data_IF_078436186179
#
_entry.id   IF_078436186179
#
_cell.length_a   1.000
_cell.length_b   1.000
_cell.length_c   1.000
_cell.angle_alpha   90.00
_cell.angle_beta   90.00
_cell.angle_gamma   90.00
#
_symmetry.space_group_name_H-M   'P 1'
#
loop_
_entity.id
_entity.type
_entity.pdbx_description
1 polymer ?
#
# COMPACT_ATOMS: atom_id res chain seq x y z
N UNK A 1 14.47 19.80 13.69
CA UNK A 1 13.06 19.53 14.29
C UNK A 1 12.04 19.02 14.09
N UNK A 2 11.51 17.79 14.27
CA UNK A 2 10.84 17.18 13.47
C UNK A 2 9.09 17.67 14.21
N UNK A 3 9.23 18.57 13.80
CA UNK A 3 7.32 19.18 14.24
C UNK A 3 6.66 18.42 13.67
N UNK A 4 5.96 17.62 14.50
CA UNK A 4 4.57 17.26 14.02
C UNK A 4 3.50 18.74 13.32
N UNK A 5 2.97 18.40 12.46
CA UNK A 5 2.00 19.31 11.89
C UNK A 5 0.58 18.79 12.92
N UNK A 6 0.33 18.13 13.27
CA UNK A 6 -0.83 17.59 14.36
C UNK A 6 -0.24 17.33 15.74
N UNK A 7 -0.97 17.02 16.72
CA UNK A 7 -0.53 16.21 18.20
C UNK A 7 -0.81 14.45 17.55
N UNK A 8 0.15 14.00 17.70
CA UNK A 8 0.45 12.70 17.71
C UNK A 8 0.56 11.73 16.24
N UNK A 9 1.04 12.97 15.39
CA UNK A 9 1.44 12.32 14.05
C UNK A 9 2.34 11.08 14.70
N UNK A 10 2.69 10.21 13.50
CA UNK A 10 3.39 9.14 13.91
C UNK A 10 4.92 9.06 12.24
N UNK A 11 5.79 9.62 12.98
CA UNK A 11 6.85 9.91 12.01
C UNK A 11 6.97 8.57 10.84
N UNK A 12 6.87 7.28 11.71
CA UNK A 12 7.67 6.05 10.64
C UNK A 12 6.65 5.30 10.65
N UNK A 13 6.32 5.09 9.51
CA UNK A 13 5.03 4.13 9.00
C UNK A 13 5.75 2.92 8.09
N UNK A 14 5.05 1.74 8.04
CA UNK A 14 5.20 1.21 7.59
C UNK A 14 4.26 0.74 6.30
N UNK A 15 4.79 0.66 5.10
CA UNK A 15 3.76 0.42 3.27
C UNK A 15 4.09 -1.61 3.11
N UNK A 16 2.86 -2.14 3.07
CA UNK A 16 2.82 -3.35 2.64
C UNK A 16 2.06 -2.88 1.22
N UNK A 17 2.97 -3.58 -0.02
CA UNK A 17 2.16 -3.44 -1.25
C UNK A 17 1.92 -5.03 -1.57
N UNK A 18 0.62 -5.39 -1.53
CA UNK A 18 0.18 -6.99 -1.58
C UNK A 18 -0.92 -6.81 -2.92
N UNK A 19 0.24 -7.50 -3.92
CA UNK A 19 -0.28 -8.13 -5.42
C UNK A 19 -1.20 -9.41 -5.10
N UNK A 20 -2.71 -9.58 -4.72
CA UNK A 20 -3.24 -9.71 -4.09
C UNK A 20 -3.81 -10.92 -5.47
N UNK A 21 -4.20 -10.30 -6.70
CA UNK A 21 -4.77 -11.16 -7.94
C UNK A 21 -4.35 -10.32 -8.96
N UNK A 22 -4.78 -10.86 -10.22
CA UNK A 22 -4.38 -10.12 -11.43
C UNK A 22 -4.63 -8.55 -11.60
N UNK A 23 -6.09 -8.72 -10.97
CA UNK A 23 -6.74 -7.37 -11.21
C UNK A 23 -7.00 -6.89 -9.61
N UNK A 24 -7.01 -7.12 -8.36
CA UNK A 24 -6.57 -6.64 -7.17
C UNK A 24 -5.36 -6.39 -6.71
N UNK A 25 -4.56 -5.49 -6.56
CA UNK A 25 -3.72 -4.59 -5.52
C UNK A 25 -4.29 -4.05 -4.32
N UNK A 26 -3.56 -4.17 -3.14
CA UNK A 26 -4.33 -4.08 -1.24
C UNK A 26 -2.50 -3.18 -1.15
N UNK A 27 -2.90 -2.23 -0.72
CA UNK A 27 -2.13 -1.69 -0.14
C UNK A 27 -2.40 -1.09 1.51
N UNK A 28 -1.23 -1.34 2.40
CA UNK A 28 -1.69 -1.11 3.90
C UNK A 28 -0.58 -0.44 4.39
N UNK A 29 -1.16 0.86 4.78
CA UNK A 29 0.00 1.72 5.97
C UNK A 29 -0.84 1.17 6.87
N UNK A 30 0.32 1.28 7.86
CA UNK A 30 0.34 1.11 9.24
C UNK A 30 1.14 1.36 9.87
N UNK A 31 1.60 2.06 11.45
CA UNK A 31 2.31 1.61 12.45
C UNK A 31 2.93 0.31 12.62
N UNK A 32 3.81 0.19 12.92
CA UNK A 32 4.50 -1.42 12.78
C UNK A 32 5.21 -1.03 14.44
N UNK A 33 5.35 -0.09 15.20
CA UNK A 33 5.58 -0.07 16.51
C UNK A 33 4.69 -0.51 17.68
N UNK A 34 3.22 0.08 17.57
CA UNK A 34 1.63 0.45 17.97
C UNK A 34 0.62 -0.32 17.11
N UNK A 35 0.44 -1.33 17.39
CA UNK A 35 -0.92 -1.58 16.42
C UNK A 35 -1.72 -1.34 16.84
N UNK A 36 -2.58 -0.56 15.69
CA UNK A 36 -4.09 0.06 15.57
C UNK A 36 -5.21 -0.86 15.38
N UNK A 37 -5.88 0.07 15.96
CA UNK A 37 -7.21 -0.88 15.30
C UNK A 37 -7.79 -1.35 13.96
N UNK A 38 -7.80 -2.34 13.60
CA UNK A 38 -8.22 -2.90 12.34
C UNK A 38 -9.76 -3.61 12.05
N UNK A 39 -10.59 -3.16 11.16
CA UNK A 39 -11.71 -3.64 11.47
C UNK A 39 -11.77 -4.90 11.28
N UNK A 40 -12.85 -6.06 11.91
CA UNK A 40 -12.42 -7.36 12.07
C UNK A 40 -13.45 -8.02 10.91
N UNK A 41 -12.86 -7.50 10.10
CA UNK A 41 -13.64 -7.95 8.14
C UNK A 41 -12.63 -9.20 7.68
N UNK A 42 -13.44 -10.44 7.17
CA UNK A 42 -12.28 -11.28 6.96
C UNK A 42 -11.94 -10.70 5.24
N UNK A 43 -11.12 -11.01 5.49
CA UNK A 43 -9.54 -10.36 4.19
C UNK A 43 -9.26 -11.26 4.01
N UNK A 44 -9.78 -11.93 2.84
CA UNK A 44 -9.57 -13.23 1.81
C UNK A 44 -7.67 -13.70 1.88
N UNK A 45 -7.77 -14.72 2.62
CA UNK A 45 -6.25 -15.16 2.07
C UNK A 45 -5.62 -15.43 1.01
N UNK A 46 -4.70 -14.23 0.48
CA UNK A 46 -3.95 -15.48 -1.02
C UNK A 46 -2.86 -16.14 -0.93
N UNK A 47 -3.44 -17.39 -1.30
CA UNK A 47 -1.65 -18.55 -0.27
C UNK A 47 -0.85 -18.18 -1.92
N UNK A 48 -1.04 -17.31 -2.93
CA UNK A 48 0.10 -17.63 -4.16
C UNK A 48 0.18 -16.23 -4.69
N UNK A 49 1.05 -15.45 -4.89
CA UNK A 49 1.85 -14.18 -5.83
C UNK A 49 1.02 -15.00 -7.12
N UNK A 50 0.19 -13.90 -7.55
CA UNK A 50 -0.12 -14.33 -9.22
C UNK A 50 1.40 -13.71 -9.89
N UNK A 51 1.58 -14.40 -10.64
CA UNK A 51 2.50 -14.41 -12.02
C UNK A 51 2.46 -13.36 -12.53
N UNK A 52 1.22 -12.80 -13.25
CA UNK A 52 0.87 -11.46 -13.74
C UNK A 52 0.12 -10.68 -13.52
N UNK A 53 0.08 -9.22 -13.43
CA UNK A 53 -1.03 -8.31 -13.43
C UNK A 53 -1.14 -7.44 -14.55
N UNK A 54 -2.73 -7.01 -14.51
CA UNK A 54 -3.07 -6.31 -15.50
C UNK A 54 -2.34 -4.23 -15.09
N UNK A 55 -1.70 -4.51 -14.22
CA UNK A 55 -1.81 -2.77 -13.20
C UNK A 55 -0.21 -3.50 -13.22
N UNK A 56 0.67 -2.25 -13.52
CA UNK A 56 2.17 -1.74 -12.93
C UNK A 56 1.81 -0.94 -11.34
N UNK A 57 3.04 -1.04 -10.90
CA UNK A 57 3.15 -0.32 -9.50
C UNK A 57 4.47 0.38 -9.71
N UNK A 58 4.52 1.74 -9.27
CA UNK A 58 5.74 2.57 -9.31
C UNK A 58 6.06 2.97 -7.89
N UNK A 59 7.31 3.15 -6.91
CA UNK A 59 7.40 3.75 -5.93
C UNK A 59 8.13 4.58 -6.31
N UNK A 60 8.47 6.02 -5.45
CA UNK A 60 8.97 7.33 -4.96
C UNK A 60 9.62 7.18 -3.59
N UNK A 61 10.48 7.25 -3.74
CA UNK A 61 11.02 6.66 -1.96
C UNK A 61 10.97 8.42 -1.30
N UNK A 62 10.95 9.59 -2.49
CA UNK A 62 11.27 10.59 -1.77
C UNK A 62 10.73 11.70 -2.87
N UNK A 63 9.82 12.54 -2.44
CA UNK A 63 8.84 12.29 -1.39
C UNK A 63 8.13 11.15 -1.38
N UNK A 64 7.68 10.11 -0.46
CA UNK A 64 7.18 8.70 -0.80
C UNK A 64 5.95 9.10 -2.09
N UNK A 65 5.66 8.09 -2.64
CA UNK A 65 4.58 8.17 -3.87
C UNK A 65 4.60 6.84 -3.95
N UNK A 66 3.08 6.33 -4.94
CA UNK A 66 2.90 5.06 -4.93
C UNK A 66 1.89 5.11 -6.22
N UNK A 67 2.45 5.04 -7.45
CA UNK A 67 1.90 5.06 -8.66
C UNK A 67 1.10 3.99 -9.36
N UNK A 68 -0.14 3.81 -9.52
CA UNK A 68 -0.73 2.60 -10.11
C UNK A 68 -1.29 2.81 -11.69
N UNK A 69 -0.39 1.72 -12.36
CA UNK A 69 -0.90 2.44 -13.99
C UNK A 69 -1.45 1.11 -14.66
N UNK A 70 -2.50 1.17 -15.70
CA UNK A 70 -3.13 0.20 -15.96
C UNK A 70 -2.46 -0.43 -17.19
N UNK A 71 -1.62 -1.35 -17.55
CA UNK A 71 -1.14 -2.21 -18.37
C UNK A 71 -1.69 -2.16 -19.95
N UNK A 72 -2.68 -2.25 -20.28
CA UNK A 72 -3.42 -2.50 -21.27
C UNK A 72 -3.66 -1.07 -21.67
N UNK A 73 -3.66 -0.03 -20.99
CA UNK A 73 -4.15 1.78 -21.87
C UNK A 73 -2.71 2.44 -21.12
N UNK A 74 -1.83 2.19 -20.19
CA UNK A 74 -1.01 3.19 -19.84
C UNK A 74 -1.72 4.26 -18.93
N UNK A 75 -2.75 4.01 -18.75
CA UNK A 75 -3.84 5.41 -17.60
C UNK A 75 -3.22 4.94 -16.22
N UNK A 76 -3.14 6.06 -15.76
CA UNK A 76 -2.65 6.02 -14.56
C UNK A 76 -3.48 6.39 -13.34
N UNK A 77 -3.85 5.61 -12.45
CA UNK A 77 -5.20 5.24 -11.61
C UNK A 77 -5.63 5.97 -10.33
#
# INVERSE_FOLDING_TARGET
SDTAYMPHDITSLTVDLIYETEQRFRIRIYDSIYRRYEVPLKVPVIEKKVNTTDYEVKITEKPFSILVTRKSTGVIL
#
